data_IF_738698752669
#
_entry.id   IF_738698752669
#
_cell.length_a   1.000
_cell.length_b   1.000
_cell.length_c   1.000
_cell.angle_alpha   90.00
_cell.angle_beta   90.00
_cell.angle_gamma   90.00
#
_symmetry.space_group_name_H-M   'P 1'
#
loop_
_entity.id
_entity.type
_entity.pdbx_description
1 polymer ?
#
# COMPACT_ATOMS: atom_id res chain seq x y z
N UNK A 1 -0.21 10.43 11.22
CA UNK A 1 1.11 9.39 10.81
C UNK A 1 0.95 7.88 11.16
N UNK A 2 0.78 7.24 10.52
CA UNK A 2 0.25 5.83 10.94
C UNK A 2 1.59 4.91 10.03
N UNK A 3 1.59 3.24 10.65
CA UNK A 3 2.18 2.55 9.91
C UNK A 3 1.45 1.27 10.10
N UNK A 4 1.50 0.36 9.23
CA UNK A 4 1.42 -1.09 8.63
C UNK A 4 2.27 -1.40 8.85
N UNK A 5 2.34 -3.27 9.61
CA UNK A 5 3.50 -4.03 9.47
C UNK A 5 3.24 -5.18 8.12
N UNK A 6 4.02 -4.93 7.03
CA UNK A 6 3.85 -5.99 6.04
C UNK A 6 3.84 -7.48 6.82
N UNK A 7 3.32 -8.28 5.94
CA UNK A 7 3.38 -9.66 6.27
C UNK A 7 5.14 -10.49 6.53
N UNK A 8 5.99 -9.60 6.00
CA UNK A 8 7.22 -10.12 6.78
C UNK A 8 7.67 -9.24 7.63
N UNK A 9 7.05 -8.80 8.73
CA UNK A 9 7.21 -7.84 9.88
C UNK A 9 8.01 -6.72 9.76
N UNK A 10 8.24 -6.27 8.64
CA UNK A 10 8.69 -4.95 8.04
C UNK A 10 7.60 -3.97 8.12
N UNK A 11 7.98 -2.95 8.94
CA UNK A 11 7.61 -1.68 9.49
C UNK A 11 7.00 -0.61 8.00
N UNK A 12 5.85 -0.47 7.41
CA UNK A 12 5.90 0.44 6.58
C UNK A 12 5.14 1.65 7.00
N UNK A 13 6.02 2.88 6.78
CA UNK A 13 5.24 3.93 7.32
C UNK A 13 4.56 4.32 6.34
N UNK A 14 3.26 5.16 6.42
CA UNK A 14 2.56 6.49 5.74
C UNK A 14 2.29 7.95 6.25
N UNK A 15 3.27 8.66 5.25
CA UNK A 15 3.12 9.84 5.90
C UNK A 15 2.08 10.70 5.62
N UNK A 16 1.14 11.02 5.69
CA UNK A 16 0.11 12.33 5.64
C UNK A 16 0.31 12.83 4.15
N UNK A 17 1.34 13.70 4.09
CA UNK A 17 1.49 14.26 2.53
C UNK A 17 1.55 13.01 1.77
N UNK A 18 2.36 11.89 2.29
CA UNK A 18 2.29 11.02 0.49
C UNK A 18 1.18 10.14 0.51
N UNK A 19 0.23 10.34 1.38
CA UNK A 19 -1.06 9.87 1.61
C UNK A 19 -1.66 10.88 0.38
N UNK A 20 -1.85 12.38 0.71
CA UNK A 20 -2.24 13.96 0.24
C UNK A 20 -1.85 13.57 -1.19
N UNK A 21 -0.31 13.46 -1.78
CA UNK A 21 -0.44 13.64 -3.15
C UNK A 21 -0.81 12.28 -3.79
N UNK A 22 -1.28 11.16 -3.28
CA UNK A 22 -2.06 9.57 -4.07
C UNK A 22 -3.19 10.39 -4.10
N UNK A 23 -4.19 10.95 -3.10
CA UNK A 23 -5.37 11.80 -2.88
C UNK A 23 -5.48 12.52 -4.00
N UNK A 24 -4.64 13.29 -4.33
CA UNK A 24 -4.68 14.66 -5.19
C UNK A 24 -5.14 14.20 -6.58
N UNK A 25 -4.05 13.10 -6.66
CA UNK A 25 -4.53 12.26 -7.97
C UNK A 25 -4.97 11.48 -8.31
N UNK A 26 -5.87 10.48 -7.18
CA UNK A 26 -6.76 9.39 -6.99
C UNK A 26 -7.63 10.11 -6.05
N UNK A 27 -9.05 10.77 -6.07
CA UNK A 27 -9.84 11.49 -5.16
C UNK A 27 -10.77 10.09 -4.76
N UNK A 28 -10.56 9.29 -5.94
CA UNK A 28 -11.44 8.15 -4.66
C UNK A 28 -11.04 6.90 -4.55
N UNK A 29 -9.88 7.49 -3.89
CA UNK A 29 -9.11 6.68 -2.75
C UNK A 29 -9.15 7.34 -1.29
N UNK A 30 -9.59 8.36 -1.03
CA UNK A 30 -9.20 9.10 -0.02
C UNK A 30 -10.25 8.49 1.41
N UNK A 31 -11.19 7.38 0.88
CA UNK A 31 -12.03 7.14 1.44
C UNK A 31 -11.34 5.34 1.86
N UNK A 32 -10.52 4.73 1.00
CA UNK A 32 -10.00 3.45 1.14
C UNK A 32 -8.80 4.01 2.22
N UNK A 33 -8.43 4.94 3.10
CA UNK A 33 -7.17 4.94 3.96
C UNK A 33 -6.62 3.38 4.65
N UNK A 34 -7.86 3.49 5.45
CA UNK A 34 -7.85 1.94 6.42
C UNK A 34 -7.59 1.11 5.66
N UNK A 35 -7.86 1.14 4.04
CA UNK A 35 -8.10 -0.60 3.42
C UNK A 35 -7.00 -0.58 2.78
N UNK A 36 -6.27 0.48 2.58
CA UNK A 36 -4.79 0.23 2.22
C UNK A 36 -4.14 -0.36 3.03
N UNK A 37 -4.05 0.31 4.96
CA UNK A 37 -3.63 -0.18 5.38
C UNK A 37 -3.46 -1.39 5.82
N UNK A 38 -4.71 -1.95 5.94
CA UNK A 38 -5.20 -3.19 5.99
C UNK A 38 -4.81 -4.16 4.85
N UNK A 39 -4.85 -3.79 3.60
CA UNK A 39 -4.05 -4.44 2.79
C UNK A 39 -2.72 -4.93 2.53
N UNK A 40 -1.89 -3.91 3.34
CA UNK A 40 -0.70 -4.20 3.48
C UNK A 40 -0.34 -5.34 4.92
N UNK A 41 -1.49 -5.15 5.81
CA UNK A 41 -0.90 -5.88 6.96
C UNK A 41 -1.95 -7.25 6.80
N UNK A 42 -3.01 -7.46 6.16
CA UNK A 42 -3.44 -8.72 5.69
C UNK A 42 -3.78 -8.52 3.96
N UNK A 43 -3.30 -8.89 3.16
CA UNK A 43 -3.40 -8.78 2.18
C UNK A 43 -3.96 -10.32 1.73
N UNK A 44 -4.97 -10.56 0.59
CA UNK A 44 -5.76 -11.91 0.20
C UNK A 44 -4.18 -12.53 -0.73
N UNK A 45 -2.82 -12.04 -1.31
CA UNK A 45 -2.17 -12.02 -2.28
C UNK A 45 -1.32 -11.47 -2.24
N UNK A 46 -0.29 -11.75 -1.91
CA UNK A 46 1.12 -10.67 -2.25
C UNK A 46 2.07 -11.29 -3.60
N UNK A 47 2.28 -10.62 -4.53
CA UNK A 47 2.59 -10.80 -5.88
C UNK A 47 4.18 -10.20 -5.68
N UNK A 48 5.30 -10.57 -6.03
CA UNK A 48 7.11 -10.30 -6.29
C UNK A 48 6.83 -9.52 -7.20
N UNK A 49 7.00 -8.08 -7.60
CA UNK A 49 7.42 -7.39 -8.10
C UNK A 49 8.82 -7.36 -8.64
N UNK A 50 9.13 -6.73 -9.47
CA UNK A 50 10.14 -6.11 -10.14
C UNK A 50 11.45 -5.61 -9.37
N UNK A 51 12.56 -6.07 -9.33
CA UNK A 51 13.42 -5.28 -8.12
C UNK A 51 13.11 -5.16 -6.84
N UNK A 52 12.47 -6.08 -6.02
CA UNK A 52 12.27 -6.74 -4.62
C UNK A 52 11.20 -5.20 -4.27
N UNK A 53 10.01 -4.97 -5.39
CA UNK A 53 8.73 -4.89 -5.00
C UNK A 53 8.09 -6.03 -4.31
N UNK A 54 6.88 -5.48 -3.76
CA UNK A 54 5.69 -6.34 -3.26
C UNK A 54 4.60 -5.58 -3.91
N UNK A 55 3.81 -6.63 -4.24
CA UNK A 55 1.83 -6.01 -4.34
C UNK A 55 1.05 -7.21 -3.92
N UNK A 56 0.95 -6.06 -2.65
CA UNK A 56 -0.16 -6.73 -2.23
C UNK A 56 -1.66 -6.42 -2.77
N UNK A 57 -2.79 -7.24 -3.20
CA UNK A 57 -3.88 -7.21 -3.64
C UNK A 57 -4.76 -8.14 -2.40
N UNK A 58 -5.67 -6.89 -1.75
CA UNK A 58 -6.70 -7.48 -1.48
C UNK A 58 -8.32 -7.34 -2.16
N UNK A 59 -9.04 -8.10 -2.27
CA UNK A 59 -10.24 -8.23 -3.00
C UNK A 59 -11.23 -7.29 -2.13
N UNK A 60 -11.91 -6.51 -3.03
CA UNK A 60 -12.99 -5.20 -2.67
C UNK A 60 -14.04 -5.36 -3.34
N UNK A 61 -14.83 -6.17 -3.01
CA UNK A 61 -16.60 -6.39 -3.43
C UNK A 61 -16.13 -6.97 -4.79
N UNK A 62 -16.18 -5.94 -5.96
CA UNK A 62 -16.28 -6.15 -7.00
C UNK A 62 -15.01 -5.20 -7.83
N UNK A 63 -13.87 -4.86 -7.00
CA UNK A 63 -12.49 -4.63 -7.60
C UNK A 63 -11.60 -5.32 -6.47
N UNK A 64 -10.10 -5.20 -7.10
CA UNK A 64 -9.26 -5.31 -6.54
C UNK A 64 -8.45 -3.62 -6.01
N UNK A 65 -8.37 -3.91 -4.69
CA UNK A 65 -7.15 -2.97 -4.00
C UNK A 65 -5.70 -3.22 -4.56
N UNK A 66 -4.79 -3.07 -5.18
CA UNK A 66 -3.86 -3.40 -5.33
C UNK A 66 -2.73 -2.31 -4.49
N UNK A 67 -2.01 -2.41 -3.91
CA UNK A 67 -0.84 -2.16 -3.00
C UNK A 67 0.57 -2.41 -3.33
N UNK A 68 0.82 -1.68 -4.38
CA UNK A 68 2.40 -1.87 -4.53
C UNK A 68 3.42 -1.07 -3.50
N UNK A 69 4.48 -1.82 -2.63
CA UNK A 69 5.05 -1.59 -1.69
C UNK A 69 6.44 -1.82 -1.96
N UNK A 70 7.56 -1.57 -0.97
CA UNK A 70 8.69 -2.16 -1.43
C UNK A 70 9.57 -2.50 -0.02
N UNK A 71 10.27 -3.33 0.55
CA UNK A 71 10.24 -3.23 1.91
C UNK A 71 11.65 -2.73 2.12
N UNK A 72 12.15 -1.50 2.60
CA UNK A 72 13.18 -1.16 2.25
C UNK A 72 13.71 -1.30 3.87
N UNK A 73 15.21 -1.38 4.15
CA UNK A 73 15.89 -1.49 5.51
C UNK A 73 15.22 -0.15 6.11
N UNK A 74 15.00 -0.55 7.62
CA UNK A 74 13.77 0.71 8.46
C UNK A 74 15.12 2.32 8.53
N UNK A 75 16.37 2.29 7.73
CA UNK A 75 16.86 3.14 8.27
C UNK A 75 16.81 4.74 6.88
N UNK A 76 16.12 3.95 6.31
CA UNK A 76 16.07 4.81 4.61
C UNK A 76 14.80 4.86 3.97
N UNK A 77 13.40 4.94 5.20
CA UNK A 77 12.38 5.54 4.18
C UNK A 77 12.19 5.92 3.14
N UNK A 78 11.42 5.56 2.72
CA UNK A 78 10.66 6.02 0.94
C UNK A 78 9.67 5.03 0.35
N UNK A 79 8.68 4.25 1.17
CA UNK A 79 7.41 3.56 -0.18
C UNK A 79 7.14 4.75 -1.30
N UNK A 80 7.33 3.71 -2.49
CA UNK A 80 6.43 4.49 -3.47
C UNK A 80 4.92 3.74 -3.48
N UNK A 81 3.85 4.28 -2.46
CA UNK A 81 2.58 3.57 -2.65
C UNK A 81 2.25 3.86 -3.98
N UNK A 82 1.99 2.85 -5.06
CA UNK A 82 0.84 3.36 -6.04
C UNK A 82 -0.28 2.12 -5.72
N UNK A 83 -1.36 3.16 -5.57
CA UNK A 83 -2.63 2.31 -5.54
C UNK A 83 -3.21 2.18 -6.90
N UNK A 84 -3.42 1.26 -7.03
CA UNK A 84 -4.07 1.06 -8.74
C UNK A 84 -5.65 0.36 -8.43
N UNK A 85 -6.39 0.42 -8.71
CA UNK A 85 -8.29 0.21 -8.32
C UNK A 85 -8.18 -0.84 -10.06
N UNK A 86 -7.99 -1.99 -9.68
CA UNK A 86 -8.24 -2.93 -11.01
C UNK A 86 -9.49 -3.69 -11.01
N UNK A 87 -10.78 -2.94 -11.78
CA UNK A 87 -11.86 -3.30 -12.23
C UNK A 87 -12.33 -5.01 -12.83
#
# INVERSE_FOLDING_TARGET
>A
MDIAKSKNNVPIRLTEERWFHIVENHDELAGYYDEVLNTIEDPDFIIKGYRGALIALKKMNNKFLAVIYKELNPMRDLLLLLILQVK
#
